data_IF_400533416113
#
_entry.id   IF_400533416113
#
_cell.length_a   1.000
_cell.length_b   1.000
_cell.length_c   1.000
_cell.angle_alpha   90.00
_cell.angle_beta   90.00
_cell.angle_gamma   90.00
#
_symmetry.space_group_name_H-M   'P 1'
#
loop_
_entity.id
_entity.type
_entity.pdbx_description
1 polymer ?
#
# COMPACT_ATOMS: atom_id res chain seq x y z
N UNK A 1 13.73 1.49 9.24
CA UNK A 1 13.73 -0.27 9.88
C UNK A 1 13.18 -1.18 10.42
N UNK A 2 12.36 -2.23 9.43
CA UNK A 2 11.38 -3.45 10.20
C UNK A 2 11.71 -3.66 11.76
N UNK A 3 10.59 -3.41 12.16
CA UNK A 3 10.57 -3.69 13.52
C UNK A 3 9.95 -4.90 13.85
N UNK A 4 9.93 -5.61 13.09
CA UNK A 4 9.27 -7.04 13.49
C UNK A 4 10.40 -8.25 13.95
N UNK A 5 9.77 -8.56 15.12
CA UNK A 5 10.48 -9.30 16.02
C UNK A 5 10.85 -10.81 15.36
N UNK A 6 11.81 -10.99 14.68
CA UNK A 6 12.21 -12.59 13.32
C UNK A 6 11.36 -13.37 13.95
N UNK A 7 10.85 -13.42 15.73
CA UNK A 7 10.70 -14.77 16.47
C UNK A 7 8.88 -14.94 16.15
N UNK A 8 8.87 -13.67 16.43
CA UNK A 8 6.98 -13.67 15.88
C UNK A 8 6.83 -13.90 14.03
N UNK A 9 7.51 -13.37 13.64
CA UNK A 9 7.00 -13.41 11.91
C UNK A 9 7.18 -15.31 11.68
N UNK A 10 8.29 -16.09 12.46
CA UNK A 10 8.86 -16.92 12.22
C UNK A 10 7.57 -18.07 13.14
N UNK A 11 6.86 -17.75 14.11
CA UNK A 11 5.91 -18.12 14.93
C UNK A 11 4.26 -18.15 13.65
N UNK A 12 4.00 -17.24 13.39
CA UNK A 12 3.29 -16.79 12.47
C UNK A 12 3.20 -17.85 11.26
N UNK A 13 3.97 -17.51 10.46
CA UNK A 13 4.12 -18.29 9.82
C UNK A 13 4.33 -20.22 10.17
N UNK A 14 4.93 -20.74 10.98
CA UNK A 14 4.63 -21.77 11.33
C UNK A 14 3.29 -22.32 11.80
N UNK A 15 2.65 -21.67 12.38
CA UNK A 15 1.33 -21.81 13.08
C UNK A 15 0.16 -21.47 11.40
N UNK A 16 0.81 -20.76 10.58
CA UNK A 16 -0.13 -20.50 9.14
C UNK A 16 0.00 -21.99 8.34
N UNK A 17 1.26 -22.29 8.32
CA UNK A 17 1.61 -23.40 7.48
C UNK A 17 1.08 -25.06 7.95
N UNK A 18 0.67 -24.83 9.01
CA UNK A 18 0.27 -25.63 10.20
C UNK A 18 1.46 -26.68 10.88
N UNK A 19 2.73 -26.26 10.49
CA UNK A 19 3.71 -27.22 11.33
C UNK A 19 3.81 -26.93 12.93
N UNK A 20 4.35 -28.08 13.55
CA UNK A 20 4.65 -28.17 14.97
C UNK A 20 6.17 -27.48 15.25
N UNK A 21 6.40 -27.19 16.26
CA UNK A 21 7.79 -26.52 17.02
C UNK A 21 8.60 -27.52 16.49
N UNK A 22 8.53 -28.94 16.68
CA UNK A 22 9.24 -30.64 16.61
C UNK A 22 9.76 -30.29 15.25
N UNK A 23 8.34 -30.20 14.14
CA UNK A 23 8.73 -30.35 13.02
C UNK A 23 9.31 -29.40 12.01
N UNK A 24 9.43 -27.68 12.73
CA UNK A 24 10.04 -26.96 11.72
C UNK A 24 11.24 -27.09 12.78
N UNK A 25 11.62 -27.04 13.87
CA UNK A 25 13.01 -26.86 14.49
C UNK A 25 13.88 -28.42 13.90
N UNK A 26 13.14 -29.47 13.32
CA UNK A 26 14.18 -30.88 13.41
C UNK A 26 14.60 -30.47 12.35
N UNK A 27 16.16 -30.67 12.43
CA UNK A 27 17.44 -30.59 11.36
C UNK A 27 17.70 -29.12 11.30
N UNK A 28 17.29 -28.35 12.06
CA UNK A 28 17.97 -26.63 12.00
C UNK A 28 18.64 -26.15 13.39
N UNK A 29 17.72 -27.03 14.68
CA UNK A 29 17.57 -26.28 15.52
C UNK A 29 16.85 -27.29 16.97
N UNK A 30 16.98 -26.62 18.44
CA UNK A 30 16.16 -27.81 19.04
C UNK A 30 15.09 -26.75 19.30
N UNK A 31 13.94 -27.67 19.42
CA UNK A 31 12.53 -27.22 19.85
C UNK A 31 12.23 -26.12 21.06
N UNK A 32 13.25 -25.75 22.14
CA UNK A 32 13.14 -25.20 23.00
C UNK A 32 14.21 -24.13 22.34
N UNK A 33 14.94 -23.63 21.28
CA UNK A 33 15.69 -23.07 20.91
C UNK A 33 14.33 -22.15 20.27
N UNK A 34 14.10 -23.29 18.95
CA UNK A 34 12.61 -22.72 18.88
C UNK A 34 11.88 -21.86 19.30
N UNK A 35 11.20 -21.81 20.46
CA UNK A 35 10.59 -21.39 21.18
C UNK A 35 10.49 -20.35 22.03
N UNK A 36 12.19 -20.15 22.15
CA UNK A 36 12.59 -19.01 23.04
C UNK A 36 12.52 -17.90 21.77
N UNK A 37 13.31 -18.35 20.66
CA UNK A 37 13.36 -17.24 19.15
C UNK A 37 12.04 -16.98 19.03
N UNK A 38 10.43 -17.93 19.06
CA UNK A 38 9.79 -17.07 19.24
C UNK A 38 8.93 -16.68 20.26
N UNK A 39 9.23 -16.42 20.93
CA UNK A 39 8.90 -15.45 22.77
C UNK A 39 9.71 -14.35 22.70
N UNK A 40 11.03 -14.03 21.18
CA UNK A 40 11.28 -12.89 21.53
C UNK A 40 12.68 -12.86 22.73
N UNK A 41 12.86 -13.88 23.46
CA UNK A 41 13.78 -14.17 24.42
C UNK A 41 15.58 -14.26 24.06
N UNK A 42 15.91 -14.46 22.93
CA UNK A 42 16.69 -15.12 21.87
C UNK A 42 16.60 -13.97 20.83
N UNK A 43 17.56 -13.31 20.14
CA UNK A 43 17.97 -13.00 18.77
C UNK A 43 17.61 -14.19 17.97
N UNK A 44 17.24 -14.05 17.07
CA UNK A 44 17.57 -14.98 15.67
C UNK A 44 18.32 -14.21 14.64
N UNK A 45 19.56 -15.30 14.60
CA UNK A 45 20.75 -15.04 13.47
C UNK A 45 20.33 -15.35 12.23
N UNK A 46 20.78 -14.73 11.45
CA UNK A 46 19.94 -14.21 9.90
C UNK A 46 20.20 -16.10 9.32
N UNK A 47 21.18 -16.47 9.37
CA UNK A 47 21.56 -18.08 8.81
C UNK A 47 20.36 -18.89 8.99
N UNK A 48 19.86 -18.60 10.48
CA UNK A 48 18.77 -19.77 11.46
C UNK A 48 17.73 -19.42 10.76
N UNK A 49 17.63 -18.02 10.60
CA UNK A 49 16.10 -17.66 9.86
C UNK A 49 15.76 -17.35 8.64
N UNK A 50 16.72 -17.47 8.20
CA UNK A 50 16.82 -18.27 6.75
C UNK A 50 16.60 -19.97 6.55
N UNK A 51 17.34 -21.03 6.81
CA UNK A 51 16.96 -22.21 7.04
C UNK A 51 15.11 -22.31 7.80
N UNK A 52 15.01 -21.70 8.77
CA UNK A 52 13.38 -21.71 9.42
C UNK A 52 12.39 -21.28 8.21
N UNK A 53 12.43 -20.30 7.83
CA UNK A 53 12.27 -19.89 6.57
C UNK A 53 11.59 -20.71 5.17
N UNK A 54 13.06 -21.12 5.16
CA UNK A 54 13.25 -21.86 3.43
C UNK A 54 12.38 -23.38 4.16
N UNK A 55 12.78 -23.88 5.00
CA UNK A 55 11.43 -25.05 5.87
C UNK A 55 9.86 -24.96 5.94
N UNK A 56 9.56 -23.65 5.82
CA UNK A 56 7.94 -23.13 5.93
C UNK A 56 8.01 -22.80 4.38
N UNK A 57 9.00 -23.23 3.28
CA UNK A 57 8.50 -22.75 2.05
C UNK A 57 7.80 -21.20 1.80
N UNK A 58 9.22 -19.99 2.58
CA UNK A 58 8.96 -18.61 2.49
C UNK A 58 10.52 -18.18 2.34
N UNK A 59 9.80 -17.31 1.30
CA UNK A 59 11.45 -16.71 1.26
C UNK A 59 11.85 -15.93 2.48
N UNK A 60 13.50 -15.94 2.86
CA UNK A 60 13.86 -15.45 4.14
C UNK A 60 14.04 -13.76 4.20
N UNK A 61 13.30 -13.13 4.01
CA UNK A 61 12.87 -12.42 4.01
C UNK A 61 12.63 -10.97 5.52
N UNK A 62 13.99 -10.27 5.84
CA UNK A 62 13.57 -9.50 6.82
C UNK A 62 13.29 -8.46 6.48
N UNK A 63 13.85 -7.43 5.07
CA UNK A 63 14.52 -6.20 4.85
C UNK A 63 14.36 -5.80 3.21
N UNK A 64 13.35 -5.01 2.84
CA UNK A 64 13.26 -4.94 1.42
C UNK A 64 15.25 -4.34 1.10
N UNK A 65 15.55 -3.64 2.14
CA UNK A 65 16.99 -3.47 1.95
C UNK A 65 18.10 -4.95 1.45
N UNK A 66 17.92 -6.00 2.23
CA UNK A 66 18.67 -7.59 2.32
C UNK A 66 18.49 -8.14 0.95
N UNK A 67 17.44 -7.98 -0.04
CA UNK A 67 17.28 -8.70 -1.31
C UNK A 67 17.78 -8.28 -2.37
N UNK A 68 18.21 -6.73 -2.26
CA UNK A 68 18.60 -5.97 -3.35
C UNK A 68 19.99 -6.49 -2.76
N UNK A 69 20.47 -6.40 -1.88
CA UNK A 69 21.87 -6.58 -0.75
C UNK A 69 23.22 -6.80 -1.29
N UNK A 70 23.08 -7.55 -2.26
CA UNK A 70 24.14 -7.67 -3.01
C UNK A 70 24.34 -6.86 -4.61
N UNK A 71 23.58 -6.06 -5.12
CA UNK A 71 23.97 -5.49 -5.94
C UNK A 71 22.88 -4.03 -6.27
N UNK A 72 23.85 -3.27 -5.76
CA UNK A 72 23.79 -1.98 -5.27
C UNK A 72 22.82 -1.16 -6.27
N UNK A 73 23.75 -2.03 -7.30
CA UNK A 73 22.56 -1.52 -9.35
C UNK A 73 21.15 -1.42 -9.55
N UNK A 74 21.08 -2.94 -9.03
CA UNK A 74 19.37 -2.46 -8.54
C UNK A 74 18.81 -2.04 -8.12
N UNK A 75 19.22 -1.73 -7.16
CA UNK A 75 18.92 -0.86 -6.01
C UNK A 75 18.31 0.86 -6.35
N UNK A 76 19.55 1.36 -7.18
CA UNK A 76 19.58 2.38 -7.83
C UNK A 76 18.19 2.39 -9.00
N UNK A 77 18.09 1.73 -9.71
CA UNK A 77 17.58 1.34 -10.97
C UNK A 77 16.25 1.41 -10.26
N UNK A 78 15.83 0.70 -9.30
CA UNK A 78 14.62 0.92 -8.65
C UNK A 78 14.10 1.70 -8.23
N UNK A 79 14.81 2.09 -7.46
CA UNK A 79 14.92 3.72 -6.90
C UNK A 79 14.11 4.74 -8.17
N UNK A 80 15.13 4.56 -9.27
CA UNK A 80 14.64 5.62 -10.25
C UNK A 80 13.41 5.00 -10.76
N UNK A 81 13.09 4.00 -11.46
CA UNK A 81 11.74 3.57 -11.74
C UNK A 81 10.35 4.08 -11.13
N UNK A 82 10.83 3.87 -9.32
CA UNK A 82 9.84 4.16 -8.48
C UNK A 82 9.49 5.97 -8.45
N UNK A 83 10.73 6.36 -8.68
CA UNK A 83 10.74 7.69 -8.78
C UNK A 83 10.00 8.21 -10.03
N UNK A 84 10.16 8.03 -11.35
CA UNK A 84 9.62 8.01 -12.70
C UNK A 84 8.32 7.91 -12.67
N UNK A 85 7.89 6.67 -11.96
CA UNK A 85 6.63 6.08 -11.82
C UNK A 85 5.65 7.49 -10.93
N UNK A 86 6.15 7.75 -10.13
CA UNK A 86 5.67 8.62 -8.99
C UNK A 86 5.32 10.28 -9.46
N UNK A 87 6.53 10.49 -10.73
CA UNK A 87 6.43 11.58 -11.59
C UNK A 87 5.17 11.73 -12.67
N UNK A 88 4.96 10.45 -13.07
CA UNK A 88 4.42 9.92 -14.14
C UNK A 88 5.23 10.32 -15.23
N UNK A 89 6.56 10.19 -15.48
CA UNK A 89 7.02 9.94 -16.50
C UNK A 89 7.67 8.39 -16.86
N UNK A 90 6.19 8.24 -17.80
CA UNK A 90 6.27 6.70 -17.85
C UNK A 90 7.48 5.96 -19.14
N UNK A 91 7.75 7.21 -19.37
CA UNK A 91 8.90 7.05 -21.18
C UNK A 91 10.22 6.30 -19.90
N UNK A 92 10.62 6.93 -19.02
CA UNK A 92 11.80 7.09 -18.09
C UNK A 92 11.49 5.89 -17.27
N UNK A 93 10.32 5.75 -17.00
CA UNK A 93 10.12 4.15 -16.21
C UNK A 93 10.01 3.00 -16.87
N UNK A 94 9.74 3.59 -17.95
CA UNK A 94 10.13 1.77 -18.91
C UNK A 94 11.43 1.86 -19.51
N UNK A 95 12.13 2.64 -19.55
CA UNK A 95 13.62 2.25 -19.43
C UNK A 95 14.12 2.03 -18.14
N UNK A 96 14.19 2.29 -17.19
CA UNK A 96 14.72 1.89 -15.85
C UNK A 96 14.10 0.16 -15.71
N UNK A 97 12.84 -0.14 -16.21
CA UNK A 97 12.24 -1.07 -16.39
C UNK A 97 13.60 -2.11 -16.67
N UNK A 98 13.50 -1.61 -18.34
CA UNK A 98 14.30 -2.54 -19.10
C UNK A 98 15.38 -2.58 -18.33
N UNK A 99 16.66 -1.68 -18.29
CA UNK A 99 17.69 -2.19 -17.02
C UNK A 99 17.40 -2.71 -16.05
N UNK A 100 16.52 -2.77 -15.62
CA UNK A 100 16.45 -3.16 -14.04
C UNK A 100 15.95 -5.52 -14.41
N UNK A 101 15.39 -5.14 -15.60
CA UNK A 101 15.16 -6.86 -16.21
C UNK A 101 16.67 -7.41 -16.39
N UNK A 102 17.31 -6.45 -17.14
CA UNK A 102 18.47 -6.83 -17.76
C UNK A 102 19.78 -7.06 -16.69
N UNK A 103 19.67 -6.96 -15.35
CA UNK A 103 20.02 -6.58 -14.14
C UNK A 103 19.59 -8.03 -12.86
N UNK A 104 18.30 -7.80 -13.67
CA UNK A 104 17.48 -9.15 -12.67
C UNK A 104 18.01 -10.38 -12.18
N UNK A 105 18.22 -11.06 -11.25
CA UNK A 105 19.25 -12.03 -11.00
C UNK A 105 17.80 -13.01 -10.56
N UNK A 106 18.04 -14.65 -10.17
CA UNK A 106 16.69 -15.28 -10.05
C UNK A 106 16.38 -15.07 -8.71
N UNK A 107 16.21 -14.16 -7.79
CA UNK A 107 16.03 -13.76 -6.97
C UNK A 107 14.07 -13.28 -6.82
N UNK A 108 13.24 -14.40 -6.38
CA UNK A 108 11.88 -14.51 -6.18
C UNK A 108 11.58 -13.30 -5.94
N UNK A 109 12.02 -12.67 -5.32
CA UNK A 109 11.42 -11.38 -4.88
C UNK A 109 11.76 -9.89 -5.90
N UNK A 110 12.89 -10.37 -6.86
CA UNK A 110 13.46 -9.42 -7.66
C UNK A 110 12.13 -9.43 -8.74
N UNK A 111 11.65 -11.28 -9.34
CA UNK A 111 11.12 -11.61 -9.91
C UNK A 111 9.70 -10.64 -9.81
N UNK A 112 9.22 -11.37 -8.52
CA UNK A 112 7.97 -10.51 -7.87
C UNK A 112 7.84 -8.78 -8.54
N UNK A 113 8.95 -8.71 -7.71
CA UNK A 113 8.58 -6.67 -8.10
C UNK A 113 8.66 -6.08 -9.60
N UNK A 114 9.71 -7.26 -10.49
CA UNK A 114 9.67 -6.70 -12.36
C UNK A 114 8.46 -7.03 -12.64
N UNK A 115 7.88 -8.14 -12.15
CA UNK A 115 6.43 -8.46 -12.75
C UNK A 115 5.28 -7.75 -12.24
N UNK A 116 5.26 -7.13 -10.88
CA UNK A 116 4.34 -5.81 -10.25
C UNK A 116 4.43 -4.56 -11.35
N UNK A 117 6.04 -4.27 -11.32
CA UNK A 117 5.79 -2.73 -12.05
C UNK A 117 5.56 -2.78 -13.66
N UNK A 118 6.23 -4.39 -14.14
CA UNK A 118 5.52 -4.11 -15.69
C UNK A 118 4.07 -4.09 -15.83
N UNK A 119 3.90 -5.11 -14.98
CA UNK A 119 2.13 -5.04 -14.54
C UNK A 119 1.15 -3.26 -14.67
N UNK A 120 1.76 -2.87 -14.34
CA UNK A 120 1.37 -1.64 -13.56
C UNK A 120 2.35 -0.32 -14.67
N UNK A 121 3.07 -0.58 -14.61
CA UNK A 121 3.25 0.75 -16.06
C UNK A 121 2.98 0.55 -17.24
N UNK A 122 2.30 -1.29 -18.03
CA UNK A 122 1.42 -1.53 -18.89
C UNK A 122 0.32 -1.23 -18.79
N UNK A 123 -0.13 -1.12 -17.50
CA UNK A 123 -1.88 -0.34 -17.36
C UNK A 123 -1.92 1.10 -17.60
N UNK A 124 -0.85 1.83 -17.31
CA UNK A 124 -0.44 3.29 -16.67
C UNK A 124 -0.35 3.70 -18.34
N UNK A 125 0.28 3.10 -19.48
CA UNK A 125 0.71 3.31 -20.64
C UNK A 125 -0.47 3.05 -21.61
N UNK A 126 -1.61 2.67 -20.93
CA UNK A 126 -2.53 2.04 -21.90
C UNK A 126 -2.27 0.43 -22.95
N UNK A 127 -0.94 -0.36 -21.90
CA UNK A 127 -0.82 -1.51 -23.39
C UNK A 127 -1.54 -2.40 -22.40
N UNK A 128 -2.08 -2.45 -21.62
CA UNK A 128 -3.11 -3.54 -20.87
C UNK A 128 -3.91 -2.88 -20.10
N UNK A 129 -5.08 -4.04 -19.62
CA UNK A 129 -6.63 -3.46 -19.92
C UNK A 129 -6.14 -3.78 -18.25
N UNK A 130 -7.66 -3.43 -17.27
CA UNK A 130 -7.47 -3.69 -16.17
C UNK A 130 -7.59 -5.25 -15.90
N UNK A 131 -8.36 -5.93 -16.28
CA UNK A 131 -8.65 -7.10 -16.35
C UNK A 131 -7.33 -8.18 -15.97
N UNK A 132 -6.55 -7.97 -17.19
CA UNK A 132 -4.82 -8.41 -17.94
C UNK A 132 -3.97 -7.79 -16.88
N UNK A 133 -4.06 -6.38 -16.10
CA UNK A 133 -3.17 -6.15 -15.39
C UNK A 133 -3.64 -6.76 -13.57
N UNK A 134 -4.69 -7.04 -13.32
CA UNK A 134 -4.80 -8.01 -11.94
C UNK A 134 -5.15 -9.25 -12.17
N UNK A 135 -4.47 -9.67 -13.58
CA UNK A 135 -4.10 -11.26 -13.83
C UNK A 135 -2.43 -11.34 -13.17
N UNK A 136 -1.87 -10.42 -14.24
CA UNK A 136 -0.43 -10.46 -14.11
C UNK A 136 -0.26 -9.90 -12.71
N UNK A 137 -1.02 -9.12 -11.91
CA UNK A 137 -0.45 -8.73 -10.27
C UNK A 137 -0.78 -10.00 -9.32
N UNK A 138 -1.76 -10.69 -9.75
CA UNK A 138 -2.04 -12.12 -8.94
C UNK A 138 -0.81 -13.21 -9.03
N UNK A 139 -0.53 -13.22 -10.64
CA UNK A 139 0.88 -13.88 -10.58
C UNK A 139 2.01 -13.01 -10.11
N UNK A 140 2.37 -11.71 -9.66
CA UNK A 140 3.31 -11.40 -9.22
C UNK A 140 3.39 -11.77 -7.18
N UNK A 141 1.77 -11.50 -7.41
CA UNK A 141 1.68 -12.47 -5.54
C UNK A 141 1.87 -13.84 -5.33
N UNK A 142 1.59 -14.27 -6.12
CA UNK A 142 1.86 -15.67 -5.59
C UNK A 142 3.18 -16.36 -5.87
N UNK A 143 4.21 -15.67 -6.61
CA UNK A 143 5.34 -16.00 -6.47
C UNK A 143 5.91 -16.26 -4.87
N UNK A 144 5.72 -15.46 -3.82
CA UNK A 144 5.85 -15.11 -3.02
C UNK A 144 4.73 -15.76 -1.97
N UNK A 145 3.44 -15.69 -2.36
CA UNK A 145 2.22 -16.24 -1.61
C UNK A 145 1.40 -17.47 -2.92
N UNK A 146 1.82 -18.50 -3.02
CA UNK A 146 1.01 -19.59 -3.40
C UNK A 146 -0.45 -19.13 -3.40
N UNK A 147 -0.58 -19.22 -2.23
CA UNK A 147 -2.25 -19.70 -1.34
C UNK A 147 -2.75 -17.71 -0.62
N UNK A 148 -2.78 -17.02 -1.38
CA UNK A 148 -2.49 -15.99 -1.02
C UNK A 148 -4.30 -15.23 -0.23
N UNK A 149 -4.82 -15.64 -1.13
CA UNK A 149 -6.27 -15.86 -0.97
C UNK A 149 -6.72 -16.45 0.65
N UNK A 150 -5.93 -17.29 0.95
CA UNK A 150 -6.01 -17.90 2.33
C UNK A 150 -5.35 -17.54 3.35
N UNK A 151 -4.57 -16.84 3.07
CA UNK A 151 -3.78 -15.33 3.51
C UNK A 151 -4.47 -14.64 4.27
N UNK A 152 -5.22 -14.00 3.35
CA UNK A 152 -6.91 -13.09 3.56
C UNK A 152 -7.57 -13.40 4.67
N UNK A 153 -7.39 -14.78 4.87
CA UNK A 153 -8.35 -14.47 5.45
C UNK A 153 -8.26 -15.31 7.06
N UNK A 154 -6.75 -15.21 7.22
CA UNK A 154 -6.23 -15.38 8.75
C UNK A 154 -5.51 -14.33 9.17
N UNK A 155 -4.79 -14.55 10.51
CA UNK A 155 -3.27 -13.15 10.56
C UNK A 155 -2.53 -13.70 9.98
N UNK A 156 -1.86 -13.08 9.01
CA UNK A 156 -0.66 -13.69 8.60
C UNK A 156 -0.06 -12.92 8.75
N UNK A 157 1.29 -13.10 8.95
CA UNK A 157 2.31 -11.65 8.83
C UNK A 157 3.39 -11.44 7.20
N UNK A 158 2.43 -10.89 6.83
CA UNK A 158 3.09 -10.19 5.30
C UNK A 158 4.38 -9.66 5.65
N UNK A 159 5.35 -9.76 4.42
CA UNK A 159 6.23 -8.31 4.02
C UNK A 159 6.03 -7.44 3.63
N UNK A 160 6.91 -6.50 4.04
CA UNK A 160 6.51 -4.83 3.27
C UNK A 160 6.41 -5.46 1.71
N UNK A 161 6.90 -5.88 0.52
CA UNK A 161 6.88 -6.58 -0.06
C UNK A 161 5.43 -7.18 -0.64
N UNK A 162 5.13 -8.03 0.07
CA UNK A 162 3.97 -8.30 -0.05
C UNK A 162 2.63 -7.50 0.29
N UNK A 163 2.46 -6.61 1.29
CA UNK A 163 1.12 -5.48 1.41
C UNK A 163 1.55 -4.40 0.18
N UNK A 164 2.87 -4.05 -0.43
CA UNK A 164 2.40 -3.12 -1.50
C UNK A 164 2.30 -3.74 -2.50
N UNK A 165 2.15 -5.22 -2.90
CA UNK A 165 1.94 -5.80 -4.18
C UNK A 165 0.07 -6.50 -3.99
N UNK A 166 -0.27 -6.65 -2.71
CA UNK A 166 -2.10 -6.49 -2.29
C UNK A 166 -2.45 -5.21 -2.43
N UNK A 167 -1.72 -4.08 -1.61
CA UNK A 167 -2.02 -3.00 -2.43
C UNK A 167 -2.17 -2.45 -3.81
N UNK A 168 -1.48 -3.10 -4.71
CA UNK A 168 -1.60 -3.25 -5.88
C UNK A 168 -2.88 -3.66 -6.70
N UNK A 169 -2.75 -4.91 -5.99
CA UNK A 169 -4.09 -5.66 -6.48
C UNK A 169 -5.25 -5.07 -6.22
N UNK A 170 -5.54 -4.49 -5.01
CA UNK A 170 -6.58 -3.51 -4.31
C UNK A 170 -7.04 -2.20 -5.61
N UNK A 171 -6.38 -2.01 -5.85
CA UNK A 171 -6.18 -0.81 -6.34
C UNK A 171 -6.47 -0.97 -7.72
N UNK A 172 -5.78 -2.28 -8.43
CA UNK A 172 -6.32 -2.60 -9.46
C UNK A 172 -8.23 -2.96 -9.59
N UNK A 173 -8.26 -3.62 -8.61
CA UNK A 173 -9.83 -4.39 -8.56
C UNK A 173 -11.07 -2.74 -8.38
N UNK A 174 -10.61 -1.91 -7.29
CA UNK A 174 -11.48 -0.85 -7.43
C UNK A 174 -11.25 0.08 -8.80
N UNK A 175 -10.03 0.22 -9.52
CA UNK A 175 -10.22 0.25 -11.02
C UNK A 175 -11.04 0.15 -11.82
N UNK A 176 -11.38 -1.47 -11.31
CA UNK A 176 -12.29 -2.24 -12.40
C UNK A 176 -14.00 -2.35 -12.07
N UNK A 177 -14.04 -1.52 -11.22
CA UNK A 177 -15.32 -1.88 -10.18
C UNK A 177 -16.18 -2.58 -9.57
N UNK A 178 -14.44 -3.85 -8.81
CA UNK A 178 -14.43 -4.55 -8.20
C UNK A 178 -14.31 -4.59 -6.23
N UNK A 179 -14.83 -3.26 -5.94
CA UNK A 179 -14.84 -2.49 -4.89
C UNK A 179 -14.83 -3.46 -3.84
N UNK A 180 -15.91 -4.84 -3.76
CA UNK A 180 -16.04 -5.92 -2.82
C UNK A 180 -14.50 -6.24 -2.48
N UNK A 181 -14.08 -6.63 -3.26
CA UNK A 181 -12.73 -7.48 -3.07
C UNK A 181 -11.21 -6.41 -2.68
N UNK A 182 -11.23 -5.24 -3.25
CA UNK A 182 -10.46 -3.90 -3.21
C UNK A 182 -10.72 -3.67 -1.11
N UNK A 183 -12.23 -3.53 -1.09
CA UNK A 183 -12.00 -3.67 0.68
C UNK A 183 -11.73 -4.71 1.13
N UNK A 184 -12.25 -5.70 0.76
CA UNK A 184 -11.66 -6.64 1.58
C UNK A 184 -9.94 -7.29 1.75
N UNK A 185 -9.14 -6.53 0.61
CA UNK A 185 -7.66 -6.78 1.17
C UNK A 185 -7.33 -5.08 1.90
N UNK A 186 -7.95 -3.75 1.52
CA UNK A 186 -7.54 -3.08 2.31
C UNK A 186 -7.63 -3.59 3.79
N UNK A 187 -8.98 -3.87 4.14
CA UNK A 187 -9.41 -4.01 5.44
C UNK A 187 -8.01 -4.89 6.21
N UNK A 188 -7.82 -5.96 5.12
CA UNK A 188 -6.87 -7.54 6.01
C UNK A 188 -5.31 -6.23 6.34
N UNK A 189 -5.35 -5.80 5.38
CA UNK A 189 -3.57 -4.97 5.10
C UNK A 189 -4.21 -3.95 6.04
N UNK A 190 -4.89 -3.52 6.81
CA UNK A 190 -4.92 -2.32 7.93
C UNK A 190 -4.89 -3.21 9.27
N UNK A 191 -5.58 -4.60 9.07
CA UNK A 191 -5.39 -5.54 10.64
C UNK A 191 -3.82 -5.94 10.73
N UNK A 192 -3.42 -6.33 9.58
CA UNK A 192 -2.09 -6.48 9.31
C UNK A 192 -0.77 -5.43 9.91
N UNK A 193 -1.33 -4.45 9.45
CA UNK A 193 -0.53 -3.09 10.40
C UNK A 193 -0.85 -2.45 11.76
N UNK A 194 -1.82 -3.08 11.94
CA UNK A 194 -2.11 -2.77 13.40
C UNK A 194 -1.84 -3.67 14.31
N UNK A 195 -1.23 -5.04 14.02
CA UNK A 195 -0.61 -5.63 14.86
C UNK A 195 0.51 -5.13 15.71
N UNK A 196 0.67 -5.37 16.92
CA UNK A 196 1.92 -4.83 17.84
C UNK A 196 2.82 -4.82 18.09
N UNK A 197 3.29 -5.45 16.98
CA UNK A 197 5.41 -5.85 16.46
C UNK A 197 5.38 -5.14 14.97
N UNK A 198 4.55 -4.29 14.35
CA UNK A 198 5.20 -3.48 13.51
C UNK A 198 4.82 -1.83 14.01
N UNK A 199 6.30 -1.22 13.75
CA UNK A 199 6.37 -0.44 14.20
C UNK A 199 7.12 0.55 13.44
N UNK A 200 6.98 2.36 12.86
CA UNK A 200 7.55 3.26 12.67
C UNK A 200 7.40 3.93 11.68
N UNK A 201 7.70 4.88 11.48
CA UNK A 201 6.80 6.56 10.55
C UNK A 201 6.59 5.62 9.26
N UNK A 202 6.96 5.16 8.36
CA UNK A 202 6.66 4.56 7.47
C UNK A 202 5.07 3.50 7.68
N UNK A 203 4.97 2.93 8.59
CA UNK A 203 3.90 2.26 8.78
C UNK A 203 2.75 2.99 8.96
N UNK A 204 2.88 4.05 9.57
CA UNK A 204 1.78 4.94 9.61
C UNK A 204 1.35 5.58 8.64
N UNK A 205 2.95 5.75 7.89
CA UNK A 205 2.40 6.29 6.11
C UNK A 205 1.28 5.66 5.66
N UNK A 206 2.05 3.64 5.33
CA UNK A 206 1.34 2.64 4.73
C UNK A 206 -0.27 2.60 5.28
N UNK A 207 -0.74 2.91 6.36
CA UNK A 207 -1.61 3.01 7.10
C UNK A 207 -2.60 3.78 6.50
N UNK A 208 -2.21 5.18 6.17
CA UNK A 208 -2.72 6.50 5.77
C UNK A 208 -3.15 5.93 4.27
N UNK A 209 -2.13 5.38 3.13
CA UNK A 209 -2.34 5.05 1.92
C UNK A 209 -3.80 4.31 1.52
N UNK A 210 -3.45 3.71 2.65
CA UNK A 210 -4.57 2.21 2.52
C UNK A 210 -5.43 2.32 3.02
N UNK A 211 -6.16 3.48 4.14
CA UNK A 211 -7.24 4.20 4.97
C UNK A 211 -7.44 4.61 3.34
N UNK A 212 -7.16 5.66 2.90
CA UNK A 212 -7.20 6.98 1.99
C UNK A 212 -8.14 5.83 0.54
N UNK A 213 -7.65 5.15 0.51
CA UNK A 213 -8.05 4.05 -0.72
C UNK A 213 -9.16 3.32 -0.43
N UNK A 214 -9.36 2.87 0.80
CA UNK A 214 -10.35 2.03 1.67
C UNK A 214 -11.43 2.95 1.73
N UNK A 215 -11.20 4.31 2.04
CA UNK A 215 -12.16 5.31 2.17
C UNK A 215 -12.64 5.89 0.21
N UNK A 216 -12.10 5.75 -0.47
CA UNK A 216 -12.83 6.34 -2.20
C UNK A 216 -13.19 5.06 -2.24
N UNK A 217 -12.77 3.39 -1.91
CA UNK A 217 -13.57 2.33 -2.21
C UNK A 217 -14.95 2.21 -1.31
N UNK A 218 -14.96 3.22 -0.16
CA UNK A 218 -16.58 3.06 0.67
C UNK A 218 -17.39 3.95 -0.27
N UNK A 219 -16.67 5.34 -0.66
CA UNK A 219 -17.30 6.71 -1.28
C UNK A 219 -17.64 5.85 -2.43
N UNK A 220 -17.15 4.98 -3.41
CA UNK A 220 -17.80 4.31 -4.15
C UNK A 220 -19.40 4.04 -4.60
N UNK A 221 -18.96 2.96 -3.62
CA UNK A 221 -20.27 1.89 -2.98
C UNK A 221 -21.10 2.79 -2.25
N UNK A 222 -21.53 3.78 -2.17
CA UNK A 222 -22.14 4.98 -1.62
C UNK A 222 -22.14 4.67 -0.30
N UNK A 223 -21.29 4.65 0.54
CA UNK A 223 -21.37 3.76 2.01
C UNK A 223 -20.20 5.16 2.57
N UNK A 224 -20.85 6.61 2.80
CA UNK A 224 -20.48 7.84 2.67
C UNK A 224 -19.38 8.15 4.07
N UNK A 225 -20.89 7.57 5.01
CA UNK A 225 -20.32 7.35 6.33
C UNK A 225 -18.74 7.27 7.10
N UNK A 226 -18.65 5.34 6.23
CA UNK A 226 -17.64 4.96 6.65
C UNK A 226 -17.09 5.60 5.66
N UNK A 227 -16.90 5.77 4.40
CA UNK A 227 -15.80 6.72 3.81
C UNK A 227 -15.03 8.26 4.49
N UNK A 228 -16.55 8.83 5.16
CA UNK A 228 -15.61 10.20 6.25
C UNK A 228 -14.94 9.54 7.26
N UNK A 229 -15.50 9.06 8.04
CA UNK A 229 -14.63 8.12 9.13
C UNK A 229 -12.78 8.21 8.64
N UNK A 230 -13.30 7.00 7.85
CA UNK A 230 -11.78 6.74 7.20
C UNK A 230 -11.15 8.13 6.85
N UNK A 231 -11.42 9.00 5.96
CA UNK A 231 -10.61 10.55 5.79
C UNK A 231 -10.48 11.37 7.08
N UNK A 232 -11.67 11.43 8.11
CA UNK A 232 -11.08 12.18 9.38
C UNK A 232 -9.55 11.45 9.85
N UNK A 233 -10.11 10.42 9.86
CA UNK A 233 -8.54 9.39 10.51
C UNK A 233 -7.22 9.71 10.00
N UNK A 234 -7.33 9.36 8.55
CA UNK A 234 -6.39 9.83 7.30
C UNK A 234 -5.70 11.52 7.92
N UNK A 235 -6.41 12.40 7.58
CA UNK A 235 -6.47 13.46 8.16
C UNK A 235 -5.71 14.17 9.75
N UNK A 236 -6.62 12.83 10.91
CA UNK A 236 -5.38 13.28 11.81
C UNK A 236 -3.79 12.61 11.85
N UNK A 237 -3.87 11.43 10.93
CA UNK A 237 -2.66 11.07 11.09
C UNK A 237 -1.59 11.71 10.37
N UNK A 238 -2.39 12.93 8.86
CA UNK A 238 -1.24 13.44 7.89
C UNK A 238 -1.11 14.51 8.78
N UNK A 239 -1.89 15.27 9.83
CA UNK A 239 -1.28 16.20 11.09
C UNK A 239 -0.29 15.79 11.73
N UNK A 240 -0.54 14.77 12.23
CA UNK A 240 1.02 14.34 13.11
C UNK A 240 1.91 13.86 12.26
N UNK A 241 1.93 13.50 10.97
CA UNK A 241 3.29 13.24 10.71
C UNK A 241 3.71 14.27 9.86
N UNK A 242 5.16 14.25 9.67
CA UNK A 242 6.09 15.52 9.07
C UNK A 242 5.46 15.15 6.90
N UNK A 243 4.38 14.74 6.77
CA UNK A 243 3.83 14.11 5.43
C UNK A 243 2.68 14.72 4.93
N UNK A 244 3.09 15.91 5.63
CA UNK A 244 1.96 16.90 4.64
C UNK A 244 1.76 16.94 3.21
N UNK A 245 2.63 15.89 2.59
CA UNK A 245 2.37 15.85 1.24
C UNK A 245 1.19 16.00 0.49
N UNK A 246 0.60 15.07 1.32
CA UNK A 246 -0.97 14.56 0.68
C UNK A 246 -2.34 15.05 1.46
N UNK A 247 -1.80 15.97 2.17
CA UNK A 247 -3.05 16.68 3.09
C UNK A 247 -4.04 17.54 2.12
N UNK A 248 -3.58 17.86 1.14
CA UNK A 248 -4.53 18.70 0.54
C UNK A 248 -5.77 17.75 -0.30
N UNK A 249 -4.93 16.69 -1.13
CA UNK A 249 -5.74 15.46 -1.47
C UNK A 249 -6.32 15.05 -0.15
N UNK A 250 -6.41 14.84 0.90
CA UNK A 250 -7.32 13.98 2.09
C UNK A 250 -8.31 15.29 2.04
N UNK A 251 -8.07 16.72 2.21
CA UNK A 251 -9.05 17.91 2.36
C UNK A 251 -9.82 17.54 0.74
N UNK A 252 -9.69 17.35 -0.07
CA UNK A 252 -10.14 17.34 -1.52
C UNK A 252 -11.24 15.87 -1.27
N UNK A 253 -10.69 14.82 -0.94
CA UNK A 253 -11.51 13.77 -1.00
C UNK A 253 -12.76 13.91 0.25
N UNK A 254 -12.32 14.70 1.69
CA UNK A 254 -13.69 14.97 2.34
C UNK A 254 -14.56 16.24 1.68
N UNK A 255 -14.18 17.18 1.22
CA UNK A 255 -15.07 17.58 0.36
C UNK A 255 -16.10 16.96 -0.62
N UNK A 256 -15.47 16.24 -1.37
CA UNK A 256 -16.30 15.15 -1.89
C UNK A 256 -17.20 14.12 -1.71
N UNK A 257 -16.88 14.00 -0.03
CA UNK A 257 -17.58 13.00 0.52
C UNK A 257 -18.66 14.31 1.09
N UNK A 258 -18.66 15.58 1.63
CA UNK A 258 -19.60 15.96 2.46
C UNK A 258 -20.46 16.11 1.56
N UNK A 259 -19.94 16.61 -0.16
CA UNK A 259 -20.86 16.69 -1.25
C UNK A 259 -21.89 15.79 -1.57
N UNK A 260 -21.37 14.61 -1.50
CA UNK A 260 -22.12 13.86 -1.70
C UNK A 260 -23.21 13.48 -0.33
N UNK A 261 -22.81 13.61 0.84
CA UNK A 261 -23.87 13.33 1.97
C UNK A 261 -25.10 14.53 1.52
N UNK A 262 -24.88 15.72 1.40
CA UNK A 262 -25.58 16.71 1.18
C UNK A 262 -26.74 16.74 -0.17
N UNK A 263 -26.52 15.90 -1.33
CA UNK A 263 -26.79 15.66 -2.27
C UNK A 263 -27.68 14.27 -1.92
N UNK A 264 -27.59 13.56 -1.31
CA UNK A 264 -28.57 12.51 -0.43
C UNK A 264 -29.32 12.59 0.56
N UNK A 265 -29.20 13.79 1.12
CA UNK A 265 -29.79 14.44 2.29
C UNK A 265 -29.47 13.90 3.49
N UNK A 266 -28.27 13.04 3.46
CA UNK A 266 -27.75 13.17 4.68
C UNK A 266 -26.65 13.39 5.73
N UNK A 267 -26.98 15.14 5.09
CA UNK A 267 -25.36 15.57 5.90
C UNK A 267 -26.83 17.64 5.47
N UNK A 268 -26.57 18.43 6.75
CA UNK A 268 -27.06 19.73 6.58
C UNK A 268 -26.36 20.53 5.08
N UNK A 269 -27.27 20.87 4.24
CA UNK A 269 -27.00 22.11 3.51
C UNK A 269 -25.77 23.16 3.63
N UNK A 270 -25.83 23.49 5.08
CA UNK A 270 -25.20 24.23 5.74
C UNK A 270 -23.85 24.13 5.48
N UNK A 271 -23.47 22.56 6.09
CA UNK A 271 -22.22 22.24 5.49
C UNK A 271 -21.37 22.31 4.58
N UNK A 272 -22.00 22.94 3.19
CA UNK A 272 -21.61 23.58 2.21
C UNK A 272 -20.77 24.06 1.90
N UNK A 273 -20.68 25.37 3.57
CA UNK A 273 -19.36 26.20 3.46
C UNK A 273 -18.17 25.99 4.64
N UNK A 274 -18.76 24.67 5.39
CA UNK A 274 -17.60 23.79 5.71
C UNK A 274 -16.81 23.19 4.80
N UNK A 275 -17.15 22.38 3.30
CA UNK A 275 -16.66 21.90 2.41
C UNK A 275 -16.27 23.19 1.04
N UNK A 276 -16.99 24.38 1.45
CA UNK A 276 -16.43 25.07 0.47
C UNK A 276 -14.84 25.76 1.58
N UNK A 277 -14.53 26.04 2.45
CA UNK A 277 -13.72 26.07 3.21
C UNK A 277 -12.69 25.15 3.06
N UNK A 278 -12.74 23.70 2.86
CA UNK A 278 -11.85 22.88 2.68
C UNK A 278 -11.25 22.62 1.64
N UNK A 279 -12.69 23.40 0.65
CA UNK A 279 -11.81 23.13 -0.96
C UNK A 279 -10.51 24.15 -1.34
N UNK A 280 -11.28 25.53 -0.54
CA UNK A 280 -9.94 26.52 -0.62
C UNK A 280 -8.68 26.76 -0.13
N UNK A 281 -9.19 25.82 1.41
CA UNK A 281 -7.37 24.95 2.02
C UNK A 281 -6.47 24.33 1.07
N UNK A 282 -7.24 22.98 0.65
CA UNK A 282 -6.73 22.21 -0.30
C UNK A 282 -5.80 22.65 -1.65
N UNK A 283 -6.94 23.60 -2.16
CA UNK A 283 -6.51 24.57 -3.44
C UNK A 283 -5.07 25.25 -3.22
N UNK A 284 -5.01 26.15 -1.60
CA UNK A 284 -4.06 26.96 -1.76
C UNK A 284 -2.68 25.80 -1.02
N UNK A 285 -3.12 25.03 -0.47
CA UNK A 285 -1.98 23.92 -0.16
C UNK A 285 -0.96 23.25 -1.57
N UNK A 286 -2.15 22.94 -2.06
CA UNK A 286 -1.27 22.54 -3.64
C UNK A 286 -0.30 23.48 -4.00
N UNK A 287 -1.16 24.69 -4.52
CA UNK A 287 -0.67 26.20 -4.95
C UNK A 287 0.90 25.83 -3.84
N UNK A 288 0.92 26.31 -2.88
CA UNK A 288 2.57 26.38 -2.27
C UNK A 288 3.23 25.33 -2.22
N UNK A 289 2.95 23.98 -2.89
CA UNK A 289 3.90 23.17 -2.98
C UNK A 289 4.39 23.02 -4.55
N UNK A 290 3.55 23.46 -5.72
CA UNK A 290 3.98 23.83 -7.31
C UNK A 290 2.96 22.65 -7.78
N UNK A 291 1.82 22.21 -7.04
CA UNK A 291 1.12 20.65 -7.39
C UNK A 291 0.44 21.67 -8.41
N UNK A 292 0.89 21.79 -9.74
CA UNK A 292 -0.55 22.18 -10.82
C UNK A 292 -1.20 21.26 -11.33
N UNK A 293 -1.00 19.95 -11.24
CA UNK A 293 -1.65 18.68 -11.69
C UNK A 293 -2.92 18.57 -10.78
N UNK A 294 -2.96 18.85 -9.52
CA UNK A 294 -3.86 18.66 -8.22
C UNK A 294 -4.57 19.95 -8.65
N UNK A 295 -3.83 21.20 -8.47
CA UNK A 295 -4.72 22.42 -8.86
C UNK A 295 -5.72 22.08 -10.17
N UNK A 296 -5.29 21.62 -11.85
CA UNK A 296 -5.74 21.57 -12.14
C UNK A 296 -7.28 20.90 -12.28
N UNK A 297 -7.17 19.87 -11.38
CA UNK A 297 -7.99 18.31 -11.20
C UNK A 297 -8.94 19.64 -10.49
N UNK A 298 -8.72 20.33 -9.16
CA UNK A 298 -9.75 20.79 -8.74
C UNK A 298 -10.45 21.68 -9.42
N UNK A 299 -9.66 22.52 -10.35
CA UNK A 299 -10.35 23.66 -11.50
C UNK A 299 -11.24 22.97 -11.99
N UNK A 300 -11.19 21.29 -12.20
CA UNK A 300 -12.05 20.96 -13.20
C UNK A 300 -13.28 20.10 -12.84
N UNK A 301 -12.43 19.44 -11.82
CA UNK A 301 -13.85 18.44 -10.99
C UNK A 301 -15.05 18.95 -10.26
N UNK A 302 -14.71 20.44 -9.80
CA UNK A 302 -15.62 21.49 -8.64
C UNK A 302 -16.09 22.48 -9.71
N UNK A 303 -15.89 23.07 -10.76
CA UNK A 303 -16.92 23.91 -11.72
C UNK A 303 -18.06 23.10 -11.83
N UNK A 304 -18.23 21.70 -11.95
CA UNK A 304 -19.52 21.40 -12.36
C UNK A 304 -20.58 21.46 -11.25
N UNK A 305 -19.73 20.63 -10.40
CA UNK A 305 -20.90 20.85 -8.90
C UNK A 305 -21.30 21.83 -8.13
N UNK A 306 -20.23 22.69 -7.84
CA UNK A 306 -20.12 24.04 -6.68
C UNK A 306 -20.18 24.95 -7.13
N UNK A 307 -20.21 25.53 -8.06
CA UNK A 307 -20.37 27.20 -8.64
C UNK A 307 -19.42 27.62 -7.79
N UNK A 308 -18.61 27.22 -7.19
CA UNK A 308 -17.56 27.25 -6.07
C UNK A 308 -16.37 28.02 -6.49
N UNK A 309 -16.33 28.49 -7.82
CA UNK A 309 -15.03 28.31 -8.26
C UNK A 309 -15.28 30.15 -8.86
N UNK A 310 -16.22 30.69 -8.39
CA UNK A 310 -16.22 32.50 -8.59
C UNK A 310 -15.86 32.87 -7.13
N UNK A 311 -15.59 31.92 -6.34
CA UNK A 311 -15.13 32.27 -4.84
C UNK A 311 -13.52 32.42 -4.77
N UNK A 312 -12.82 31.38 -5.40
CA UNK A 312 -11.43 31.69 -5.87
C UNK A 312 -11.35 32.24 -6.96
N UNK A 313 -11.24 33.82 -6.33
CA UNK A 313 -10.78 35.08 -7.38
C UNK A 313 -9.07 34.51 -7.29
N UNK A 314 -8.74 33.98 -7.93
CA UNK A 314 -6.80 33.43 -8.03
C UNK A 314 -6.54 35.44 -8.63
N UNK A 315 -5.90 35.72 -8.18
CA UNK A 315 -5.13 36.84 -8.61
C UNK A 315 -4.08 36.62 -8.59
#
# INVERSE_FOLDING_TARGET
>A
MSNYRAGDIIRLTREYVGMSREELSDGICSPQTLYRLELGKTRVKKDLYARLMAKMERVPEKNYAVCVGKNMELLEERELLEDAMRDYDYEKADEYLKKLKEKADDNLITKQYVLKAEALLDYYCKRSDGEETIKKLEEAIRITLPDYEKCLQKKFPFTEQEIMNLMSLANAYAHTDKYEKAIAIYRKLLECLDMEYIFGEYVEHMKMIIMRNLSLAYFSIEKCEEAFKLNERCLELAKNSNEGREYHILLSDKVAIILEQIEKGERDGKDLELAKKYLRQSYYLAAARGDDKAIEVYKKAYKKQVKVCEYIKIH
#
